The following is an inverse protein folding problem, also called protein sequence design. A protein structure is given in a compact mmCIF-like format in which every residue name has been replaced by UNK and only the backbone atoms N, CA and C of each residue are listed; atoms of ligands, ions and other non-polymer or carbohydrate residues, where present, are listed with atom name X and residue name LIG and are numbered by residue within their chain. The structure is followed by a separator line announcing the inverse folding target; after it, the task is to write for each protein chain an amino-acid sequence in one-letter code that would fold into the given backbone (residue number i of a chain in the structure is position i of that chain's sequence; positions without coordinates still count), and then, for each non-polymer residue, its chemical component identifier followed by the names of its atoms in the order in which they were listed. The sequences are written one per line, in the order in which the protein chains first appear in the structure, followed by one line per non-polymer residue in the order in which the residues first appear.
data_IF_210664009462
#
_entry.id   IF_210664009462
#
_cell.length_a   1.000
_cell.length_b   1.000
_cell.length_c   1.000
_cell.angle_alpha   90.00
_cell.angle_beta   90.00
_cell.angle_gamma   90.00
#
_symmetry.space_group_name_H-M   'P 1'
#
loop_
_entity.id
_entity.type
_entity.pdbx_description
1 polymer ?
#
# COMPACT_ATOMS: atom_id res chain seq x y z
N UNK A 1 16.59 13.72 1.57
CA UNK A 1 15.51 13.67 1.79
C UNK A 1 14.48 12.80 0.68
N UNK A 2 14.55 11.68 0.58
CA UNK A 2 13.55 10.58 -0.48
C UNK A 2 13.06 10.21 0.30
N UNK A 3 11.83 10.36 0.41
CA UNK A 3 10.79 9.76 1.20
C UNK A 3 10.47 8.98 0.27
N UNK A 4 9.68 7.64 1.02
CA UNK A 4 9.90 6.40 0.60
C UNK A 4 11.11 5.68 -0.83
N UNK A 5 12.17 5.89 -0.61
CA UNK A 5 13.22 5.63 -1.74
C UNK A 5 13.32 4.24 -1.28
N UNK A 6 13.81 3.89 0.03
CA UNK A 6 14.07 2.29 0.72
C UNK A 6 13.17 1.77 0.64
N UNK A 7 13.25 0.56 -0.26
CA UNK A 7 11.98 -0.55 0.40
C UNK A 7 12.79 -1.80 0.13
N UNK A 8 13.28 -2.28 1.13
CA UNK A 8 13.97 -3.75 1.34
C UNK A 8 13.20 -4.84 0.67
N UNK A 9 11.87 -4.78 0.05
CA UNK A 9 10.98 -5.47 -0.53
C UNK A 9 11.60 -6.34 -1.71
N UNK A 10 11.88 -7.26 -1.84
CA UNK A 10 12.43 -7.59 -3.62
C UNK A 10 10.45 -8.21 -4.06
N UNK A 11 10.88 -7.55 -5.25
CA UNK A 11 9.19 -7.52 -5.71
C UNK A 11 9.02 -8.61 -6.78
N UNK A 12 10.04 -8.97 -7.51
CA UNK A 12 9.64 -10.09 -8.13
C UNK A 12 8.60 -10.06 -8.84
N UNK A 13 7.81 -8.81 -9.23
CA UNK A 13 7.07 -8.75 -10.02
C UNK A 13 6.40 -9.36 -11.45
N UNK A 14 7.50 -9.68 -12.05
CA UNK A 14 7.77 -9.80 -13.83
C UNK A 14 7.54 -11.11 -13.77
N UNK A 15 7.93 -11.79 -12.38
CA UNK A 15 8.00 -13.67 -12.83
C UNK A 15 6.67 -14.07 -11.98
N UNK A 16 5.85 -13.42 -10.83
CA UNK A 16 5.03 -14.10 -10.43
C UNK A 16 3.73 -14.65 -11.03
N UNK A 17 3.60 -16.01 -10.62
CA UNK A 17 2.37 -16.78 -11.24
C UNK A 17 0.92 -16.38 -10.76
N UNK A 18 0.30 -16.91 -11.23
CA UNK A 18 -1.28 -16.07 -10.65
C UNK A 18 -1.86 -16.28 -9.39
N UNK A 19 -1.31 -17.57 -9.11
CA UNK A 19 -1.90 -17.93 -7.55
C UNK A 19 -0.93 -17.25 -6.48
N UNK A 20 0.27 -16.72 -6.98
CA UNK A 20 1.52 -15.98 -5.89
C UNK A 20 0.81 -15.64 -4.45
N UNK A 21 -0.48 -14.82 -4.82
CA UNK A 21 -0.82 -14.02 -3.93
C UNK A 21 -2.03 -14.81 -2.55
N UNK A 22 -2.18 -16.56 -3.04
CA UNK A 22 -2.57 -17.61 -2.29
C UNK A 22 -1.56 -18.04 -1.78
N UNK A 23 -0.24 -18.78 -2.73
CA UNK A 23 0.74 -19.46 -1.89
C UNK A 23 1.28 -18.49 -0.79
N UNK A 24 1.67 -17.12 -1.30
CA UNK A 24 2.09 -15.91 0.15
C UNK A 24 1.29 -16.23 1.16
N UNK A 25 -0.25 -15.89 1.56
CA UNK A 25 -0.77 -15.88 2.40
C UNK A 25 -1.31 -16.86 3.02
N UNK A 26 -0.68 -18.65 2.51
CA UNK A 26 -0.20 -19.77 3.21
C UNK A 26 0.99 -19.94 3.89
N UNK A 27 1.87 -18.94 3.85
CA UNK A 27 2.98 -18.71 4.73
C UNK A 27 2.96 -18.56 6.17
N UNK A 28 3.37 -19.16 7.11
CA UNK A 28 2.64 -18.89 8.42
C UNK A 28 3.84 -17.83 8.26
N UNK A 29 4.85 -16.92 7.88
CA UNK A 29 5.37 -15.89 8.01
C UNK A 29 4.96 -14.33 7.18
N UNK A 30 4.25 -14.46 6.70
CA UNK A 30 3.39 -13.55 5.70
C UNK A 30 2.81 -12.33 6.82
N UNK A 31 3.24 -10.90 6.38
CA UNK A 31 2.85 -9.68 6.80
C UNK A 31 2.17 -9.22 5.99
N UNK A 32 0.31 -8.68 6.95
CA UNK A 32 -0.28 -7.90 5.97
C UNK A 32 0.09 -6.37 6.92
N UNK A 33 -0.17 -5.30 5.63
CA UNK A 33 -0.18 -4.06 6.52
C UNK A 33 -2.10 -4.08 5.76
N UNK A 34 -2.88 -3.69 6.84
CA UNK A 34 -4.14 -3.47 6.52
C UNK A 34 -4.47 -1.97 6.28
N UNK A 35 -5.21 -1.52 5.47
CA UNK A 35 -5.62 -0.41 5.44
C UNK A 35 -7.33 -0.09 5.04
N UNK A 36 -7.18 1.05 5.38
CA UNK A 36 -9.01 1.75 5.11
C UNK A 36 -9.13 2.99 5.06
N UNK A 37 -9.61 3.84 3.46
CA UNK A 37 -10.16 4.91 3.83
C UNK A 37 -8.87 5.68 3.40
N UNK A 38 -7.58 5.19 3.70
CA UNK A 38 -6.75 6.42 3.07
C UNK A 38 -5.95 6.46 4.97
N UNK A 39 -6.14 5.47 5.45
CA UNK A 39 -5.58 5.04 6.81
C UNK A 39 -4.45 3.73 6.81
N UNK A 40 -3.19 3.76 7.68
CA UNK A 40 -3.33 2.83 8.03
C UNK A 40 -3.27 2.14 9.07
N UNK A 41 -3.75 0.79 9.40
CA UNK A 41 -4.17 0.12 10.92
C UNK A 41 -2.86 -0.07 11.82
N UNK A 42 -2.38 0.37 13.01
CA UNK A 42 -1.57 0.37 13.32
C UNK A 42 -1.84 -0.35 15.09
N UNK A 43 -1.52 -1.47 15.14
CA UNK A 43 -0.91 -1.60 16.60
C UNK A 43 -0.10 -0.80 17.02
N UNK A 44 -0.95 -0.15 18.26
CA UNK A 44 -0.63 0.48 19.62
C UNK A 44 -0.28 -0.16 21.02
N UNK A 45 0.98 -0.30 21.63
CA UNK A 45 0.84 -0.84 22.89
C UNK A 45 2.27 -0.14 23.12
N UNK A 46 2.31 0.05 24.53
CA UNK A 46 3.48 1.04 25.61
C UNK A 46 4.57 2.33 24.41
N UNK A 47 3.39 2.92 23.78
CA UNK A 47 3.93 3.91 23.60
C UNK A 47 4.34 3.85 21.81
N UNK A 48 4.79 2.21 21.38
CA UNK A 48 5.11 2.05 20.12
C UNK A 48 4.36 1.64 19.06
N UNK A 49 4.18 1.64 17.45
CA UNK A 49 3.36 1.48 16.77
C UNK A 49 3.99 0.43 15.87
N UNK A 50 3.33 -0.73 15.84
CA UNK A 50 3.16 -1.79 14.56
C UNK A 50 2.61 -2.11 13.67
N UNK A 51 2.84 -2.05 12.48
CA UNK A 51 1.87 -1.90 10.85
C UNK A 51 1.89 -3.24 10.46
N UNK A 52 2.48 -4.42 11.44
CA UNK A 52 2.12 -5.91 10.86
C UNK A 52 0.97 -6.96 11.25
N UNK A 53 0.91 -7.02 10.80
CA UNK A 53 -0.77 -8.09 10.95
C UNK A 53 -0.20 -9.82 10.61
N UNK A 54 -0.23 -10.42 11.28
CA UNK A 54 -0.48 -11.56 11.06
C UNK A 54 -1.71 -12.58 9.95
N UNK A 55 -1.86 -13.32 9.69
CA UNK A 55 -2.64 -13.69 8.50
C UNK A 55 -4.10 -14.23 9.17
N UNK A 56 -3.72 -14.92 9.92
CA UNK A 56 -4.77 -15.59 11.40
C UNK A 56 -5.70 -13.85 11.96
N UNK A 57 -4.69 -13.11 12.58
CA UNK A 57 -4.99 -11.96 13.60
C UNK A 57 -5.92 -11.14 12.36
N UNK A 58 -5.54 -10.83 11.30
CA UNK A 58 -5.93 -10.03 9.89
C UNK A 58 -7.57 -10.40 9.72
N UNK A 59 -8.14 -11.22 10.42
CA UNK A 59 -8.98 -11.90 9.89
C UNK A 59 -10.30 -10.88 10.93
N UNK A 60 -10.15 -10.29 11.82
CA UNK A 60 -11.09 -9.62 12.80
C UNK A 60 -11.39 -8.54 12.40
N UNK A 61 -10.40 -7.91 10.81
CA UNK A 61 -10.62 -6.60 10.65
C UNK A 61 -11.61 -6.70 8.85
N UNK A 62 -12.36 -7.87 8.55
CA UNK A 62 -13.36 -8.34 7.78
C UNK A 62 -12.31 -7.60 6.00
N UNK A 63 -11.24 -8.63 6.44
CA UNK A 63 -9.76 -8.13 5.07
C UNK A 63 -10.55 -8.62 4.34
N UNK A 64 -10.12 -7.35 2.76
CA UNK A 64 -10.46 -8.59 1.30
C UNK A 64 -9.03 -8.80 0.69
N UNK A 65 -8.88 -10.40 1.53
CA UNK A 65 -7.82 -10.80 0.98
C UNK A 65 -7.75 -10.77 -0.94
N UNK A 66 -8.56 -11.46 -1.54
CA UNK A 66 -8.96 -11.29 -2.96
C UNK A 66 -8.38 -10.19 -3.71
N UNK A 67 -8.98 -9.04 -2.44
CA UNK A 67 -8.37 -7.44 -3.33
C UNK A 67 -6.60 -7.15 -2.84
N UNK A 68 -6.16 -8.01 -2.05
CA UNK A 68 -4.53 -7.90 -1.46
C UNK A 68 -3.45 -8.12 -2.80
N UNK A 69 -2.54 -7.22 -2.44
CA UNK A 69 -1.30 -6.81 -3.14
C UNK A 69 -0.57 -7.54 -2.39
N UNK A 70 0.25 -8.36 -3.61
CA UNK A 70 1.54 -9.02 -2.84
C UNK A 70 3.04 -8.02 -3.41
N UNK A 71 3.40 -7.32 -2.23
CA UNK A 71 4.20 -6.08 -2.15
C UNK A 71 5.33 -6.76 -2.78
N UNK A 72 5.71 -8.27 -2.32
CA UNK A 72 7.14 -8.97 -2.71
C UNK A 72 7.64 -9.65 -1.29
N UNK A 73 8.75 -9.96 -1.53
CA UNK A 73 9.63 -10.88 -0.28
C UNK A 73 10.72 -10.01 0.76
N UNK A 74 10.42 -10.18 2.02
CA UNK A 74 11.60 -9.14 2.99
C UNK A 74 12.34 -10.65 3.50
N UNK A 75 13.39 -10.19 4.39
CA UNK A 75 13.84 -11.41 4.91
C UNK A 75 13.01 -11.84 6.15
N UNK A 76 11.79 -11.20 6.52
CA UNK A 76 10.81 -11.88 7.53
C UNK A 76 9.94 -12.45 6.86
N UNK A 77 9.78 -12.82 5.51
CA UNK A 77 8.69 -13.37 4.77
C UNK A 77 7.91 -12.62 3.74
N UNK A 78 6.96 -13.26 3.30
CA UNK A 78 5.70 -12.34 2.26
C UNK A 78 5.44 -10.85 2.75
N UNK A 79 5.00 -9.92 1.66
CA UNK A 79 4.37 -8.77 2.73
C UNK A 79 3.53 -8.51 1.22
N UNK A 80 2.27 -8.67 1.68
CA UNK A 80 1.49 -7.90 1.69
C UNK A 80 0.41 -6.24 2.14
N UNK A 81 -0.02 -5.78 0.97
CA UNK A 81 -0.96 -4.76 1.31
C UNK A 81 -2.59 -5.41 1.19
N UNK A 82 -3.22 -5.36 2.46
CA UNK A 82 -4.74 -5.74 1.82
C UNK A 82 -5.93 -4.43 2.80
N UNK A 83 -7.03 -4.64 1.51
CA UNK A 83 -8.06 -3.62 1.96
C UNK A 83 -8.91 -4.27 3.37
N UNK A 84 -8.84 -3.51 4.65
CA UNK A 84 -9.99 -3.72 5.93
C UNK A 84 -11.31 -3.11 5.47
N UNK A 85 -12.07 -3.54 6.21
CA UNK A 85 -13.61 -3.14 6.12
C UNK A 85 -14.22 -2.57 7.54
N UNK A 86 -13.61 -2.89 8.56
CA UNK A 86 -13.90 -2.63 10.00
C UNK A 86 -13.63 -1.03 9.91
N UNK A 87 -14.60 -0.30 10.03
CA UNK A 87 -14.39 1.03 10.20
C UNK A 87 -13.56 1.89 11.91
N UNK A 88 -12.63 3.30 11.27
CA UNK A 88 -11.84 3.61 12.41
C UNK A 88 -12.39 3.36 13.99
N UNK A 89 -13.75 3.46 14.21
CA UNK A 89 -14.70 3.56 15.20
C UNK A 89 -15.09 2.44 15.98
N UNK A 90 -14.60 1.34 15.17
CA UNK A 90 -15.00 0.27 15.53
C UNK A 90 -13.86 -0.72 15.85
N UNK A 91 -13.16 -0.15 16.05
CA UNK A 91 -11.81 -0.51 16.13
C UNK A 91 -11.31 -0.87 17.31
N UNK A 92 -10.90 -2.48 18.07
CA UNK A 92 -9.92 -2.06 19.16
C UNK A 92 -9.26 -1.22 19.72
N UNK A 93 -9.51 -0.25 21.05
CA UNK A 93 -8.42 0.30 21.53
C UNK A 93 -7.07 0.63 21.33
N UNK A 94 -6.81 -0.73 20.93
CA UNK A 94 -4.90 -1.25 20.97
C UNK A 94 -4.85 -1.12 19.23
N UNK A 95 -5.69 -0.63 18.53
CA UNK A 95 -5.37 -0.16 17.13
C UNK A 95 -5.98 0.90 16.70
N UNK A 96 -4.77 1.80 15.96
CA UNK A 96 -5.46 2.99 15.56
C UNK A 96 -4.74 3.11 13.72
N UNK A 97 -6.27 3.44 13.67
CA UNK A 97 -6.16 4.27 11.72
C UNK A 97 -5.79 5.41 11.44
N UNK A 98 -4.52 5.32 11.16
CA UNK A 98 -3.80 6.87 11.07
C UNK A 98 -3.25 7.49 9.40
N UNK A 99 -3.77 8.25 9.01
CA UNK A 99 -4.01 8.67 7.86
C UNK A 99 -2.07 8.47 7.23
N UNK A 100 -1.81 8.10 5.75
CA UNK A 100 -0.43 7.63 5.40
C UNK A 100 0.65 9.23 5.82
N UNK A 101 0.22 10.35 5.84
CA UNK A 101 0.64 11.78 5.59
C UNK A 101 1.25 11.78 7.57
N UNK A 102 0.16 11.39 8.33
CA UNK A 102 0.52 11.43 9.95
C UNK A 102 1.53 10.21 10.15
N UNK A 103 1.51 8.97 9.54
CA UNK A 103 2.20 8.26 10.10
C UNK A 103 3.54 8.60 9.61
N UNK A 104 3.84 8.90 8.46
CA UNK A 104 5.10 9.30 7.81
C UNK A 104 5.71 10.18 8.38
N UNK A 105 4.67 11.51 8.73
CA UNK A 105 5.76 12.93 9.28
C UNK A 105 6.01 12.88 10.69
N UNK A 106 5.15 11.72 11.43
CA UNK A 106 5.54 11.90 12.61
C UNK A 106 6.47 10.35 12.78
N UNK A 107 7.10 9.84 11.94
CA UNK A 107 8.05 8.63 12.27
C UNK A 107 7.46 7.50 12.99
N UNK A 108 6.27 6.98 12.72
CA UNK A 108 5.36 6.13 13.45
C UNK A 108 5.97 4.60 13.35
N UNK A 109 6.33 4.66 11.73
CA UNK A 109 6.85 3.07 11.30
C UNK A 109 8.54 3.14 11.02
N UNK A 110 9.06 2.18 10.82
CA UNK A 110 10.51 1.96 10.55
C UNK A 110 9.91 2.37 8.68
N UNK A 111 12.05 2.56 8.58
CA UNK A 111 11.80 3.10 6.81
C UNK A 111 11.08 2.13 5.93
N UNK A 112 11.63 0.89 6.42
CA UNK A 112 11.19 -0.81 5.30
C UNK A 112 9.79 -0.56 5.43
N UNK A 113 8.92 -0.42 6.68
CA UNK A 113 7.83 -0.52 6.47
C UNK A 113 6.86 0.51 6.07
N UNK A 114 7.57 2.25 6.12
CA UNK A 114 7.11 2.98 5.12
C UNK A 114 7.01 3.01 3.66
N UNK A 115 8.25 2.52 3.36
CA UNK A 115 8.98 2.10 1.95
C UNK A 115 7.09 0.45 1.13
N UNK A 116 6.95 -0.03 2.59
CA UNK A 116 5.91 -1.15 1.77
C UNK A 116 4.54 -0.44 2.09
N UNK A 117 4.24 0.82 3.09
CA UNK A 117 2.93 1.36 2.74
C UNK A 117 2.61 2.23 1.64
N UNK A 118 3.91 3.12 1.46
CA UNK A 118 3.35 3.98 0.01
C UNK A 118 3.55 2.54 -1.00
N UNK A 119 3.90 2.01 -1.52
CA UNK A 119 3.82 0.87 -2.15
C UNK A 119 2.36 0.52 -2.49
N UNK A 120 2.10 -0.16 -1.23
CA UNK A 120 0.90 -0.87 -1.20
C UNK A 120 -0.42 -0.07 -1.21
N UNK A 121 -0.12 1.72 -0.44
CA UNK A 121 -1.12 2.40 -0.75
C UNK A 121 -1.32 2.73 -2.29
N UNK A 122 -0.47 3.00 -2.79
CA UNK A 122 -0.35 3.29 -4.88
C UNK A 122 -1.05 2.28 -5.74
N UNK A 123 -0.54 1.33 -4.79
CA UNK A 123 -1.47 -0.03 -5.88
C UNK A 123 -3.24 -0.47 -5.59
N UNK A 124 -3.16 -0.32 -3.79
CA UNK A 124 -4.26 -0.17 -3.56
C UNK A 124 -5.72 0.91 -4.57
N UNK A 125 -4.83 2.04 -4.17
CA UNK A 125 -5.87 3.32 -4.56
C UNK A 125 -5.88 2.93 -6.46
N UNK A 126 -4.73 2.47 -7.15
CA UNK A 126 -5.08 2.08 -8.67
C UNK A 126 -6.08 1.05 -8.53
N UNK A 127 -5.73 0.02 -7.79
CA UNK A 127 -6.97 -1.20 -7.82
C UNK A 127 -8.38 -0.62 -7.76
N UNK A 128 -8.49 0.29 -6.58
CA UNK A 128 -9.80 0.83 -6.57
C UNK A 128 -10.39 1.85 -7.79
N UNK A 129 -9.83 2.43 -8.73
CA UNK A 129 -9.77 3.40 -10.02
C UNK A 129 -10.04 2.74 -10.96
N UNK A 130 -9.53 1.73 -11.42
CA UNK A 130 -9.19 0.42 -12.82
C UNK A 130 -9.54 -0.72 -12.71
N UNK A 131 -10.85 -0.59 -11.78
CA UNK A 131 -11.97 -1.61 -11.82
C UNK A 131 -11.92 -2.25 -13.14
N UNK A 132 -12.21 -1.61 -14.26
CA UNK A 132 -12.73 -1.95 -15.83
C UNK A 132 -11.59 -1.71 -16.52
N UNK A 133 -11.93 -2.47 -17.85
CA UNK A 133 -10.80 -2.36 -18.71
C UNK A 133 -11.34 -0.78 -19.88
N UNK A 134 -10.07 0.03 -19.91
CA UNK A 134 -10.07 1.47 -20.28
C UNK A 134 -10.26 1.39 -21.97
N UNK A 135 -10.25 -0.33 -22.18
CA UNK A 135 -10.35 -0.12 -23.72
C UNK A 135 -12.26 -0.34 -24.22
N UNK A 136 -12.30 -1.58 -23.49
CA UNK A 136 -13.81 -2.20 -23.71
C UNK A 136 -14.51 -1.90 -22.49
N UNK A 137 -14.48 -1.75 -21.78
CA UNK A 137 -15.40 -1.46 -19.89
C UNK A 137 -15.41 -2.36 -19.66
N UNK A 138 -15.59 -3.72 -19.98
CA UNK A 138 -15.49 -4.73 -19.03
C UNK A 138 -14.36 -5.09 -17.91
N UNK A 139 -15.48 -5.71 -17.03
CA UNK A 139 -14.63 -5.82 -15.53
C UNK A 139 -13.35 -6.65 -15.82
N UNK A 140 -11.88 -6.00 -15.38
CA UNK A 140 -10.71 -6.57 -15.28
C UNK A 140 -10.35 -7.08 -13.85
N UNK A 141 -9.80 -8.23 -14.17
CA UNK A 141 -9.06 -9.23 -12.72
C UNK A 141 -7.75 -9.06 -12.18
N UNK A 142 -7.48 -8.41 -11.29
CA UNK A 142 -6.22 -9.07 -11.06
C UNK A 142 -5.41 -9.94 -11.40
N UNK A 143 -4.00 -9.77 -11.51
CA UNK A 143 -3.01 -10.75 -12.26
C UNK A 143 -1.36 -10.06 -10.83
N UNK A 144 -0.46 -11.20 -11.25
CA UNK A 144 1.02 -11.02 -10.93
C UNK A 144 0.71 -10.24 -9.47
N UNK A 145 0.30 -11.39 -8.79
CA UNK A 145 0.32 -10.42 -7.06
C UNK A 145 -0.39 -9.27 -7.19
N UNK A 146 -1.20 -8.47 -7.97
CA UNK A 146 -1.80 -7.02 -7.96
C UNK A 146 -1.13 -6.32 -8.97
N UNK A 147 0.37 -6.58 -9.46
CA UNK A 147 0.55 -5.39 -10.33
C UNK A 147 0.67 -5.62 -11.91
N UNK A 148 -0.92 -6.07 -11.84
CA UNK A 148 -1.53 -5.99 -13.42
C UNK A 148 -3.14 -6.16 -12.71
N UNK A 149 -3.63 -5.59 -14.11
CA UNK A 149 -4.89 -5.89 -14.17
C UNK A 149 -4.81 -6.42 -15.69
N UNK A 150 -6.07 -7.61 -15.89
CA UNK A 150 -6.21 -8.21 -17.01
C UNK A 150 -7.25 -8.11 -17.67
N UNK A 151 -7.31 -7.76 -18.92
CA UNK A 151 -9.40 -7.87 -19.20
C UNK A 151 -9.31 -9.04 -20.13
N UNK A 152 -10.10 -10.32 -19.51
CA UNK A 152 -10.86 -11.23 -20.19
C UNK A 152 -11.39 -11.30 -21.58
N UNK A 153 -12.01 -10.01 -21.62
CA UNK A 153 -13.00 -10.01 -22.68
C UNK A 153 -12.70 -10.00 -23.98
N UNK A 154 -11.31 -8.89 -23.77
CA UNK A 154 -10.41 -8.40 -24.99
C UNK A 154 -9.26 -8.50 -24.89
N UNK A 155 -8.32 -9.23 -23.87
CA UNK A 155 -7.04 -9.44 -23.60
C UNK A 155 -6.49 -8.72 -23.28
N UNK A 156 -6.82 -7.80 -23.10
CA UNK A 156 -5.99 -6.25 -22.67
C UNK A 156 -5.07 -6.28 -21.17
N UNK A 157 -3.84 -5.78 -21.37
CA UNK A 157 -3.29 -5.62 -20.18
C UNK A 157 -2.94 -4.17 -19.37
N UNK A 158 -3.68 -3.62 -17.98
CA UNK A 158 -3.49 -2.49 -17.54
C UNK A 158 -1.99 -2.82 -16.39
N UNK A 159 -1.55 -1.64 -16.51
CA UNK A 159 -0.12 -1.47 -15.61
C UNK A 159 -0.43 -0.21 -14.60
N UNK A 160 0.01 -0.15 -13.36
CA UNK A 160 -0.35 0.94 -12.45
C UNK A 160 0.04 2.05 -13.05
N UNK A 161 0.02 3.34 -12.99
CA UNK A 161 0.38 4.35 -13.17
C UNK A 161 1.37 5.21 -12.22
N UNK A 162 2.70 5.50 -12.37
CA UNK A 162 3.43 5.90 -11.83
C UNK A 162 3.40 7.76 -12.57
N UNK A 163 3.03 8.86 -11.54
CA UNK A 163 2.58 10.19 -12.42
C UNK A 163 4.01 10.76 -11.53
N UNK A 164 5.02 11.05 -12.22
CA UNK A 164 6.31 11.98 -12.05
C UNK A 164 5.87 13.40 -11.68
N UNK A 165 6.67 13.71 -10.28
CA UNK A 165 5.97 15.20 -9.78
C UNK A 165 7.51 15.16 -9.31
N UNK A 166 8.03 16.97 -9.93
CA UNK A 166 9.18 17.88 -9.60
C UNK A 166 9.09 18.90 -8.40
N UNK A 167 9.55 18.73 -6.93
CA UNK A 167 9.93 19.30 -6.29
C UNK A 167 10.95 20.42 -6.47
N UNK A 168 11.16 21.33 -6.77
CA UNK A 168 12.22 22.60 -6.75
C UNK A 168 12.29 23.50 -5.88
N UNK A 169 13.97 23.61 -5.49
CA UNK A 169 13.46 25.09 -4.56
C UNK A 169 14.28 26.16 -5.59
N UNK A 170 13.57 26.81 -5.50
CA UNK A 170 14.25 28.15 -6.46
C UNK A 170 14.79 28.95 -5.72
N UNK A 171 16.14 29.37 -5.99
CA UNK A 171 16.85 30.07 -5.26
C UNK A 171 17.65 31.69 -5.92
N UNK A 172 17.91 32.27 -5.25
CA UNK A 172 19.28 33.34 -5.46
C UNK A 172 20.08 32.88 -4.93
N UNK A 173 21.46 34.23 -4.58
CA UNK A 173 22.91 33.77 -3.84
C UNK A 173 22.10 34.05 -2.50
N UNK A 174 21.47 34.77 -2.03
CA UNK A 174 20.50 34.36 -0.81
C UNK A 174 19.34 34.50 0.08
N UNK A 175 18.28 34.21 -1.10
CA UNK A 175 17.23 33.92 -0.61
C UNK A 175 16.49 32.80 -1.60
N UNK A 176 15.50 32.11 -1.07
CA UNK A 176 14.77 31.20 -2.21
C UNK A 176 13.05 31.67 -2.11
N UNK A 177 12.17 31.05 -2.87
CA UNK A 177 10.93 31.03 -3.11
C UNK A 177 10.54 30.14 -2.47
N UNK A 178 9.64 30.47 -1.28
CA UNK A 178 8.66 29.18 -1.10
C UNK A 178 7.22 29.99 -1.30
N UNK A 179 5.93 28.69 -1.39
CA UNK A 179 4.84 28.84 -1.83
C UNK A 179 3.90 28.18 -0.83
N UNK A 180 2.97 28.57 -0.36
CA UNK A 180 1.68 27.72 0.33
C UNK A 180 0.56 27.70 -0.31
N UNK A 181 -0.16 26.42 -0.77
CA UNK A 181 -1.54 26.06 -1.30
C UNK A 181 -2.46 26.35 0.00
N UNK A 182 -3.94 27.03 -0.09
CA UNK A 182 -4.92 27.91 0.36
C UNK A 182 -4.90 26.54 1.69
N UNK A 183 -5.30 25.11 1.07
CA UNK A 183 -5.74 24.10 2.39
C UNK A 183 -4.72 24.23 3.14
N UNK A 184 -2.96 24.55 3.47
CA UNK A 184 -2.08 24.38 4.28
C UNK A 184 -2.54 25.88 5.37
N UNK A 185 -3.21 25.51 6.44
CA UNK A 185 -3.80 26.88 7.37
C UNK A 185 -2.79 27.45 8.54
#
# INVERSE_FOLDING_TARGET
FVGFASNQIERQSETRADDSVEQALADPSTRLLLMHGGRLYLKHEDGSFDPWFGSAESKAFDVSLDRGVLLGFSEAGPVLAVPAAVEPEQLPATIKAIDYRSVYMQGLIDEAAAGALAQGAALLAWHASHAFCSKCGSRSEMRAGGYRRHCPACGTDHFPRTDPVAIMLTVTADKCLLGRGRHFG
#
